data_IF_663623181026
#
_entry.id   IF_663623181026
#
_cell.length_a   1.000
_cell.length_b   1.000
_cell.length_c   1.000
_cell.angle_alpha   90.00
_cell.angle_beta   90.00
_cell.angle_gamma   90.00
#
_symmetry.space_group_name_H-M   'P 1'
#
loop_
_entity.id
_entity.type
_entity.pdbx_description
1 polymer ?
#
# COMPACT_ATOMS: atom_id res chain seq x y z
N UNK A 1 -9.31 -11.52 14.94
CA UNK A 1 -7.66 -11.40 13.86
C UNK A 1 -8.23 -11.13 12.94
N UNK A 2 -8.41 -9.98 12.21
CA UNK A 2 -8.75 -9.85 10.63
C UNK A 2 -7.48 -9.42 9.44
N UNK A 3 -6.36 -10.10 8.62
CA UNK A 3 -5.28 -9.38 8.52
C UNK A 3 -5.91 -9.86 6.97
N UNK A 4 -6.37 -8.82 6.21
CA UNK A 4 -6.43 -8.99 4.97
C UNK A 4 -4.84 -9.16 4.25
N UNK A 5 -4.54 -10.48 4.19
CA UNK A 5 -3.13 -11.41 3.97
C UNK A 5 -2.93 -11.57 2.95
N UNK A 6 -2.17 -11.99 2.12
CA UNK A 6 -1.81 -12.32 0.49
C UNK A 6 -2.70 -13.60 0.77
N UNK A 7 -3.17 -14.34 1.24
CA UNK A 7 -4.33 -15.52 1.43
C UNK A 7 -5.56 -15.14 1.75
N UNK A 8 -6.30 -14.58 2.02
CA UNK A 8 -7.46 -13.39 1.96
C UNK A 8 -8.08 -13.97 0.88
N UNK A 9 -9.31 -14.60 1.28
CA UNK A 9 -10.32 -14.90 0.52
C UNK A 9 -11.09 -13.58 0.25
N UNK A 10 -10.93 -13.51 -1.82
CA UNK A 10 -11.48 -12.11 -2.44
C UNK A 10 -12.94 -11.74 -2.06
N UNK A 11 -13.66 -13.19 -1.15
CA UNK A 11 -15.11 -12.18 -1.59
C UNK A 11 -14.82 -11.19 0.17
N UNK A 12 -14.03 -12.46 1.05
CA UNK A 12 -14.43 -11.80 2.36
C UNK A 12 -13.70 -9.87 2.16
N UNK A 13 -12.44 -9.83 1.50
CA UNK A 13 -11.96 -8.65 1.21
C UNK A 13 -13.10 -7.67 0.56
N UNK A 14 -13.55 -8.16 -0.67
CA UNK A 14 -14.27 -7.30 -1.05
C UNK A 14 -15.88 -6.89 0.11
N UNK A 15 -15.77 -7.62 0.83
CA UNK A 15 -17.48 -7.31 2.01
C UNK A 15 -16.54 -6.18 2.74
N UNK A 16 -15.22 -6.18 3.24
CA UNK A 16 -14.34 -5.15 4.21
C UNK A 16 -14.56 -4.07 3.55
N UNK A 17 -13.66 -3.70 2.08
CA UNK A 17 -13.61 -2.88 1.34
C UNK A 17 -15.47 -1.58 1.30
N UNK A 18 -16.19 -2.55 1.13
CA UNK A 18 -17.51 -2.49 0.91
C UNK A 18 -17.49 -1.63 2.36
N UNK A 19 -17.81 -2.60 3.27
CA UNK A 19 -17.95 -1.85 4.87
C UNK A 19 -17.31 -0.67 5.48
N UNK A 20 -16.34 -1.09 4.86
CA UNK A 20 -14.86 0.47 5.35
C UNK A 20 -15.29 1.79 4.68
N UNK A 21 -16.39 1.99 3.33
CA UNK A 21 -16.30 2.92 2.16
C UNK A 21 -15.32 3.10 1.53
N UNK A 22 -13.98 2.39 1.44
CA UNK A 22 -12.97 2.25 0.72
C UNK A 22 -13.41 2.09 -1.01
N UNK A 23 -13.78 3.29 -1.65
CA UNK A 23 -14.26 2.91 -3.06
C UNK A 23 -13.21 3.89 -3.69
N UNK A 24 -13.51 3.88 -5.05
CA UNK A 24 -12.64 4.76 -5.96
C UNK A 24 -11.61 4.68 -6.36
N UNK A 25 -10.62 3.60 -5.79
CA UNK A 25 -9.73 2.84 -6.22
C UNK A 25 -9.96 1.20 -7.31
N UNK A 26 -8.94 1.12 -7.96
CA UNK A 26 -8.48 -0.72 -7.67
C UNK A 26 -8.06 -0.85 -6.70
N UNK A 27 -8.51 -2.53 -6.40
CA UNK A 27 -7.86 -3.00 -5.26
C UNK A 27 -7.77 -4.39 -6.22
N UNK A 28 -6.33 -5.06 -5.44
CA UNK A 28 -5.76 -6.46 -6.57
C UNK A 28 -5.36 -7.05 -4.87
N UNK A 29 -5.88 -8.62 -5.22
CA UNK A 29 -5.40 -9.82 -4.41
C UNK A 29 -3.89 -10.03 -4.61
N UNK A 30 -3.37 -9.62 -3.79
CA UNK A 30 -1.61 -9.85 -4.40
C UNK A 30 -1.36 -11.22 -3.28
N UNK A 31 -0.30 -12.40 -4.39
CA UNK A 31 -0.02 -13.40 -3.63
C UNK A 31 1.72 -12.96 -3.13
N UNK A 32 1.92 -11.51 -2.42
CA UNK A 32 3.12 -11.30 -2.53
C UNK A 32 3.85 -10.19 -3.15
N UNK A 33 3.86 -10.89 -4.24
CA UNK A 33 4.90 -10.49 -5.59
C UNK A 33 4.29 -8.57 -5.80
N UNK A 34 3.60 -8.27 -5.75
CA UNK A 34 3.89 -6.75 -5.39
C UNK A 34 4.11 -5.73 -4.46
N UNK A 35 3.96 -6.54 -3.36
CA UNK A 35 4.46 -6.29 -2.10
C UNK A 35 6.23 -6.10 -2.76
N UNK A 36 6.98 -7.36 -2.71
CA UNK A 36 8.42 -7.30 -2.92
C UNK A 36 8.70 -6.76 -4.13
N UNK A 37 7.87 -5.97 -5.25
CA UNK A 37 8.20 -5.30 -6.51
C UNK A 37 8.21 -3.66 -6.04
N UNK A 38 7.78 -2.90 -4.75
CA UNK A 38 8.00 -1.91 -4.37
C UNK A 38 7.77 -1.84 -3.02
N UNK A 39 9.35 -2.77 -2.62
CA UNK A 39 9.86 -2.72 -1.27
C UNK A 39 8.95 -2.75 0.23
N UNK A 40 7.80 -3.12 -0.08
CA UNK A 40 6.82 -3.57 0.74
C UNK A 40 6.86 -4.79 1.64
N UNK A 41 7.52 -5.30 3.39
CA UNK A 41 7.65 -6.81 3.42
C UNK A 41 6.92 -6.83 4.63
N UNK A 42 5.72 -5.96 5.09
CA UNK A 42 4.74 -6.18 5.94
C UNK A 42 3.44 -4.88 6.13
N UNK A 43 2.54 -5.40 6.97
CA UNK A 43 1.17 -5.10 6.90
C UNK A 43 1.13 -4.01 8.76
N UNK A 44 0.60 -3.07 8.53
CA UNK A 44 0.31 -2.09 6.88
C UNK A 44 1.52 -1.79 6.36
N UNK A 45 1.55 -1.67 5.23
CA UNK A 45 2.45 -1.37 4.48
C UNK A 45 2.01 -0.34 3.43
N UNK A 46 3.13 1.09 2.90
CA UNK A 46 2.56 1.84 1.86
C UNK A 46 4.34 2.08 0.99
N UNK A 47 4.08 2.14 -0.06
CA UNK A 47 4.94 2.53 -1.57
C UNK A 47 4.13 4.00 -2.39
N UNK A 48 4.73 4.71 -2.40
CA UNK A 48 4.53 6.11 -3.15
C UNK A 48 5.35 5.83 -4.85
N UNK A 49 4.73 6.01 -5.64
CA UNK A 49 5.60 6.01 -7.12
C UNK A 49 5.28 7.34 -7.97
N UNK A 50 6.61 8.07 -8.01
CA UNK A 50 6.27 9.11 -8.97
C UNK A 50 5.85 8.99 -10.12
N UNK A 51 5.51 10.21 -11.17
CA UNK A 51 5.34 10.09 -12.60
C UNK A 51 6.76 9.62 -13.26
N UNK A 52 7.75 9.65 -13.24
CA UNK A 52 9.24 9.09 -12.87
C UNK A 52 9.55 7.75 -13.10
N UNK A 53 8.89 6.95 -12.10
CA UNK A 53 9.07 6.00 -11.95
C UNK A 53 10.17 5.72 -10.52
N UNK A 54 9.78 6.69 -9.93
CA UNK A 54 10.68 6.51 -8.63
C UNK A 54 9.94 6.09 -7.42
N UNK A 55 10.22 5.41 -6.74
CA UNK A 55 9.70 4.21 -5.14
C UNK A 55 10.43 4.86 -4.15
N UNK A 56 9.33 5.49 -3.12
CA UNK A 56 9.62 5.54 -1.69
C UNK A 56 8.33 4.59 -1.16
N UNK A 57 8.90 3.86 0.10
CA UNK A 57 8.35 2.33 0.86
C UNK A 57 8.52 2.65 1.93
N UNK A 58 7.63 2.16 3.04
CA UNK A 58 7.71 1.71 4.31
C UNK A 58 6.90 0.52 4.90
N UNK A 59 7.05 0.71 5.77
CA UNK A 59 6.71 -0.75 6.43
C UNK A 59 6.07 -0.07 7.59
N UNK A 60 4.97 -0.27 8.38
CA UNK A 60 4.59 0.00 9.22
C UNK A 60 3.59 1.59 9.21
N UNK A 61 2.81 1.84 9.91
CA UNK A 61 1.88 3.09 10.05
C UNK A 61 2.43 3.97 10.15
N UNK A 62 2.61 5.14 8.91
CA UNK A 62 3.00 6.31 9.14
C UNK A 62 2.46 7.20 10.06
N UNK A 63 1.47 7.08 10.67
CA UNK A 63 1.25 8.39 11.64
C UNK A 63 1.04 9.54 10.86
N UNK A 64 0.57 10.89 12.29
CA UNK A 64 0.71 11.63 10.86
C UNK A 64 1.56 12.64 10.66
N UNK A 65 1.82 13.05 9.04
CA UNK A 65 2.57 13.54 8.60
C UNK A 65 3.80 12.67 8.07
N UNK A 66 3.45 11.30 8.45
CA UNK A 66 4.44 10.41 8.07
C UNK A 66 4.31 10.05 5.86
N UNK A 67 2.51 10.26 5.85
CA UNK A 67 2.24 10.39 4.10
C UNK A 67 3.15 11.58 3.41
N UNK A 68 3.13 12.81 4.52
CA UNK A 68 3.82 13.81 3.16
C UNK A 68 5.12 13.36 2.84
N UNK A 69 5.62 13.09 4.57
CA UNK A 69 7.62 12.09 4.36
C UNK A 69 7.22 11.62 3.14
N UNK A 70 6.60 10.70 2.65
CA UNK A 70 6.80 9.16 2.14
C UNK A 70 6.78 10.32 0.36
N UNK A 71 5.96 10.76 0.80
CA UNK A 71 5.82 11.29 -0.95
C UNK A 71 7.18 12.40 -0.96
N UNK A 72 7.60 13.19 -0.06
CA UNK A 72 8.89 14.31 -0.40
C UNK A 72 9.70 13.19 -0.82
N UNK A 73 9.88 12.12 0.15
CA UNK A 73 10.89 11.28 -0.10
C UNK A 73 11.27 10.63 -2.07
N UNK A 74 9.77 10.10 -2.47
CA UNK A 74 9.63 9.51 -3.61
C UNK A 74 10.39 10.96 -4.62
N UNK A 75 9.57 12.26 -4.41
CA UNK A 75 10.20 12.97 -5.04
C UNK A 75 11.55 13.19 -5.44
N UNK A 76 12.60 13.77 -4.16
CA UNK A 76 13.73 13.65 -3.55
C UNK A 76 14.76 12.45 -4.85
N UNK A 77 13.87 11.88 -4.86
CA UNK A 77 14.74 10.69 -5.79
C UNK A 77 14.64 10.96 -7.47
N UNK A 78 13.59 11.55 -7.96
CA UNK A 78 13.67 12.04 -8.98
C UNK A 78 14.50 12.85 -9.40
N UNK A 79 15.09 13.76 -8.94
CA UNK A 79 16.09 14.75 -9.06
C UNK A 79 17.76 14.10 -9.58
#
# INVERSE_FOLDING_TARGET
MSTIGPDADPEWSASILQEWGITGFSHIADDGRVGILFDVFGTPGMAVVTASGSVASRTGDPGPGGYDDLIQAARAMGT
#
